data_IF_172314381678
#
_entry.id   IF_172314381678
#
_cell.length_a   1.000
_cell.length_b   1.000
_cell.length_c   1.000
_cell.angle_alpha   90.00
_cell.angle_beta   90.00
_cell.angle_gamma   90.00
#
_symmetry.space_group_name_H-M   'P 1'
#
loop_
_entity.id
_entity.type
_entity.pdbx_description
1 polymer ?
#
# COMPACT_ATOMS: atom_id res chain seq x y z
N UNK A 1 8.47 -10.89 -4.38
CA UNK A 1 8.45 -12.48 -3.64
C UNK A 1 8.46 -12.54 -1.87
N UNK A 2 9.07 -11.69 -1.38
CA UNK A 2 9.54 -11.75 0.06
C UNK A 2 8.15 -11.78 1.14
N UNK A 3 7.64 -10.38 0.75
CA UNK A 3 6.43 -9.83 1.42
C UNK A 3 5.01 -10.68 1.40
N UNK A 4 4.88 -11.16 -0.28
CA UNK A 4 3.72 -12.14 -0.73
C UNK A 4 3.90 -13.19 0.15
N UNK A 5 5.30 -14.05 0.11
CA UNK A 5 5.72 -15.38 0.96
C UNK A 5 4.96 -15.12 2.27
N UNK A 6 5.62 -14.24 2.72
CA UNK A 6 5.01 -13.75 4.59
C UNK A 6 3.78 -13.47 4.83
N UNK A 7 3.05 -13.16 3.46
CA UNK A 7 1.29 -13.41 4.03
C UNK A 7 0.94 -14.22 3.44
N UNK A 8 1.29 -15.02 2.27
CA UNK A 8 1.13 -16.26 2.07
C UNK A 8 1.26 -17.48 3.89
N UNK A 9 2.69 -17.92 3.97
CA UNK A 9 2.18 -18.35 5.27
C UNK A 9 1.70 -17.97 6.63
N UNK A 10 1.21 -16.72 7.07
CA UNK A 10 0.32 -16.06 7.90
C UNK A 10 -0.82 -16.48 7.41
N UNK A 11 -1.25 -16.34 6.31
CA UNK A 11 -3.12 -16.82 5.78
C UNK A 11 -2.78 -18.31 6.28
N UNK A 12 -1.73 -18.95 5.75
CA UNK A 12 -2.20 -20.48 6.31
C UNK A 12 -1.78 -21.01 7.82
N UNK A 13 -1.70 -20.06 8.59
CA UNK A 13 -1.16 -20.20 10.07
C UNK A 13 -0.43 -20.41 10.64
N UNK A 14 0.89 -19.92 10.09
CA UNK A 14 1.77 -19.72 10.50
C UNK A 14 2.27 -18.95 11.53
N UNK A 15 2.93 -19.64 13.22
CA UNK A 15 2.24 -18.85 14.26
C UNK A 15 3.58 -17.64 14.80
N UNK A 16 4.32 -17.33 13.71
CA UNK A 16 5.65 -16.36 13.81
C UNK A 16 4.82 -15.08 14.18
N UNK A 17 5.19 -14.50 15.22
CA UNK A 17 4.87 -13.31 15.41
C UNK A 17 5.42 -12.05 14.46
N UNK A 18 4.50 -10.69 13.81
CA UNK A 18 4.13 -9.82 13.00
C UNK A 18 3.89 -8.62 13.66
N UNK A 19 4.76 -7.22 13.07
CA UNK A 19 4.70 -5.91 13.21
C UNK A 19 3.47 -5.88 12.73
N UNK A 20 2.71 -4.78 13.32
CA UNK A 20 1.51 -4.35 12.68
C UNK A 20 1.70 -3.15 12.16
N UNK A 21 1.18 -2.19 11.20
CA UNK A 21 0.82 -1.15 10.72
C UNK A 21 -0.55 -1.35 10.36
N UNK A 22 -1.42 0.11 10.89
CA UNK A 22 -2.52 0.60 10.76
C UNK A 22 -3.81 -0.26 11.01
N UNK A 23 -3.57 -1.68 11.94
CA UNK A 23 -3.83 -2.54 12.85
C UNK A 23 -3.92 -4.15 12.40
N UNK A 24 -3.00 -4.09 10.61
CA UNK A 24 -2.81 -5.00 10.30
C UNK A 24 -1.86 -5.73 9.95
N UNK A 25 -1.56 -7.28 10.42
CA UNK A 25 -0.11 -7.76 10.30
C UNK A 25 0.29 -7.77 8.60
N UNK A 26 -0.64 -8.00 7.75
CA UNK A 26 -0.23 -7.81 6.51
C UNK A 26 0.01 -6.86 6.13
N UNK A 27 -0.37 -5.71 6.32
CA UNK A 27 0.20 -4.38 6.34
C UNK A 27 1.44 -3.80 6.58
N UNK A 28 2.26 -4.76 7.67
CA UNK A 28 2.83 -4.66 8.64
C UNK A 28 4.33 -5.27 7.70
N UNK A 29 4.01 -6.48 7.37
CA UNK A 29 4.71 -6.81 6.10
C UNK A 29 5.00 -6.00 5.10
N UNK A 30 3.61 -5.85 4.17
CA UNK A 30 3.94 -5.07 3.30
C UNK A 30 4.83 -4.34 3.26
N UNK A 31 4.73 -3.26 4.64
CA UNK A 31 5.21 -1.61 4.14
C UNK A 31 6.63 -1.73 4.93
N UNK A 32 6.63 -3.04 5.48
CA UNK A 32 8.72 -2.95 5.85
C UNK A 32 9.42 -4.03 5.09
N UNK A 33 9.03 -5.05 4.99
CA UNK A 33 9.63 -6.34 3.88
C UNK A 33 10.28 -6.13 2.97
N UNK A 34 9.71 -5.15 1.58
CA UNK A 34 10.11 -4.38 0.73
C UNK A 34 11.12 -3.41 0.71
N UNK A 35 10.89 -2.81 2.10
CA UNK A 35 12.09 -1.50 1.52
C UNK A 35 12.94 -2.30 2.50
N UNK A 36 13.17 -3.36 3.61
CA UNK A 36 13.88 -3.75 4.35
C UNK A 36 14.57 -4.31 3.16
N UNK A 37 14.37 -5.61 2.26
CA UNK A 37 15.17 -5.88 1.11
C UNK A 37 15.91 -5.00 0.38
N UNK A 38 14.88 -3.78 -0.07
CA UNK A 38 15.91 -2.92 -0.88
C UNK A 38 16.83 -2.27 -0.19
N UNK A 39 16.90 -1.95 0.92
CA UNK A 39 18.04 -1.39 1.81
C UNK A 39 19.29 -1.99 2.48
N UNK A 40 18.97 -3.46 2.38
CA UNK A 40 20.12 -4.22 2.31
C UNK A 40 20.74 -4.50 1.00
N UNK A 41 19.93 -4.39 -0.42
CA UNK A 41 20.44 -4.68 -1.67
C UNK A 41 21.31 -3.60 -1.94
N UNK A 42 21.19 -2.17 -1.48
CA UNK A 42 21.78 -0.94 -1.81
C UNK A 42 22.55 -0.80 -0.49
N UNK A 43 22.87 -1.77 0.27
CA UNK A 43 23.83 -1.65 1.20
C UNK A 43 23.56 -0.23 2.20
N UNK A 44 22.70 0.62 2.23
CA UNK A 44 22.51 1.57 2.92
C UNK A 44 22.84 1.34 4.62
N UNK A 45 23.44 2.53 5.43
CA UNK A 45 23.07 2.02 6.66
C UNK A 45 21.84 2.42 7.57
N UNK A 46 22.14 1.67 8.95
CA UNK A 46 20.68 1.36 9.57
C UNK A 46 20.05 3.09 9.85
N UNK A 47 20.79 4.05 9.92
CA UNK A 47 19.82 5.10 10.20
C UNK A 47 18.81 5.62 8.87
N UNK A 48 19.89 5.18 7.62
CA UNK A 48 18.86 5.93 6.13
C UNK A 48 17.67 4.16 6.44
N UNK A 49 18.07 2.86 6.35
CA UNK A 49 17.13 2.21 6.65
C UNK A 49 15.92 2.37 7.40
N UNK A 50 15.70 2.79 8.76
CA UNK A 50 14.52 3.11 9.74
C UNK A 50 14.33 4.80 9.11
N UNK A 51 14.96 5.26 8.62
CA UNK A 51 14.11 6.60 8.04
C UNK A 51 13.35 5.89 6.56
N UNK A 52 13.96 5.17 6.16
CA UNK A 52 12.85 4.58 4.73
C UNK A 52 11.91 3.88 5.31
N UNK A 53 11.88 3.08 6.64
CA UNK A 53 10.89 2.46 6.94
C UNK A 53 9.52 3.15 7.36
N UNK A 54 9.93 4.11 8.64
CA UNK A 54 9.46 5.45 9.03
C UNK A 54 8.45 6.07 7.58
N UNK A 55 9.40 6.31 6.50
CA UNK A 55 8.31 7.04 5.72
C UNK A 55 7.39 5.93 5.21
N UNK A 56 7.71 4.68 4.74
CA UNK A 56 7.03 4.08 4.52
C UNK A 56 5.33 3.40 5.51
N UNK A 57 5.67 3.31 6.84
CA UNK A 57 4.71 3.71 7.86
C UNK A 57 4.10 4.62 7.98
N UNK A 58 4.50 5.75 7.59
CA UNK A 58 3.27 7.21 7.78
C UNK A 58 2.51 7.38 6.42
N UNK A 59 3.37 6.92 5.37
CA UNK A 59 2.34 6.95 4.25
C UNK A 59 1.41 5.99 4.29
N UNK A 60 1.28 4.47 4.82
CA UNK A 60 0.51 3.97 4.84
C UNK A 60 -0.52 4.14 6.08
N UNK A 61 -0.11 4.80 7.04
CA UNK A 61 -1.06 5.41 8.17
C UNK A 61 -1.71 6.16 7.43
N UNK A 62 -1.04 7.00 6.98
CA UNK A 62 -1.66 8.34 6.49
C UNK A 62 -2.91 8.44 5.52
N UNK A 63 -2.35 6.91 4.40
CA UNK A 63 -3.75 6.87 3.34
C UNK A 63 -5.14 6.50 3.82
N UNK A 64 -4.49 5.38 5.37
CA UNK A 64 -5.76 4.41 6.09
C UNK A 64 -6.75 5.33 6.76
N UNK A 65 -5.70 6.44 7.04
CA UNK A 65 -6.56 7.50 8.01
C UNK A 65 -8.10 8.17 7.83
N UNK A 66 -7.49 8.27 5.92
CA UNK A 66 -8.68 8.67 5.80
C UNK A 66 -10.01 7.89 4.91
N UNK A 67 -9.80 6.39 4.90
CA UNK A 67 -10.57 5.44 4.52
C UNK A 67 -10.89 4.59 6.01
N UNK A 68 -10.59 4.98 7.64
CA UNK A 68 -11.19 4.80 8.26
C UNK A 68 -10.87 2.57 8.79
N UNK A 69 -11.49 2.08 9.64
CA UNK A 69 -10.93 0.78 10.41
C UNK A 69 -11.83 -0.20 9.79
N UNK A 70 -12.62 0.00 9.58
CA UNK A 70 -13.71 -1.07 8.32
C UNK A 70 -14.00 -0.56 7.14
N UNK A 71 -13.84 -1.22 6.29
CA UNK A 71 -14.14 -1.10 4.36
C UNK A 71 -13.59 -2.15 3.88
N UNK A 72 -14.19 -2.36 3.03
CA UNK A 72 -13.71 -3.07 1.06
C UNK A 72 -12.57 -2.51 0.93
N UNK A 73 -11.77 -1.51 1.25
CA UNK A 73 -10.51 -1.23 0.69
C UNK A 73 -9.31 -2.04 1.28
N UNK A 74 -9.23 -2.55 0.13
CA UNK A 74 -7.92 -3.50 0.57
C UNK A 74 -6.89 -3.11 1.44
N UNK A 75 -6.27 -2.92 2.95
CA UNK A 75 -5.34 -1.95 3.47
C UNK A 75 -3.75 -2.04 2.85
N UNK A 76 -3.72 -3.42 1.95
CA UNK A 76 -2.33 -3.78 1.19
C UNK A 76 -2.09 -2.75 0.25
N UNK A 77 -3.31 -2.13 -0.36
CA UNK A 77 -2.58 -1.03 -1.42
C UNK A 77 -2.42 0.06 -0.67
N UNK A 78 -2.87 0.53 0.57
CA UNK A 78 -2.07 1.77 1.25
C UNK A 78 -0.65 1.08 1.73
N UNK A 79 -0.47 -0.07 2.20
CA UNK A 79 0.52 -0.62 2.34
C UNK A 79 2.00 -0.42 1.50
N UNK A 80 0.97 -1.31 0.31
CA UNK A 80 2.43 -1.21 -1.15
C UNK A 80 2.74 -0.09 -1.04
N UNK A 81 1.98 0.79 -1.56
CA UNK A 81 2.27 1.88 -1.62
C UNK A 81 3.10 2.70 -0.92
N UNK A 82 3.17 2.76 0.46
CA UNK A 82 3.67 2.90 1.42
C UNK A 82 5.44 2.27 1.19
N UNK A 83 5.21 1.08 0.89
CA UNK A 83 6.80 0.63 0.47
C UNK A 83 7.21 1.45 -0.69
N UNK A 84 6.48 1.84 -1.27
CA UNK A 84 7.30 2.57 -3.01
C UNK A 84 7.46 3.64 -2.65
N UNK A 85 6.84 4.53 -1.49
CA UNK A 85 7.47 5.69 -0.65
C UNK A 85 8.75 5.37 -0.10
N UNK A 86 8.59 4.38 0.53
CA UNK A 86 9.96 3.87 1.40
C UNK A 86 11.17 3.74 0.20
N UNK A 87 10.94 3.08 -0.55
CA UNK A 87 11.75 2.38 -1.63
C UNK A 87 12.32 3.52 -1.99
N UNK A 88 11.06 4.87 -2.58
CA UNK A 88 11.52 6.60 -3.33
C UNK A 88 12.70 6.74 -2.75
N UNK A 89 12.56 7.02 -1.02
CA UNK A 89 13.34 7.46 -0.28
C UNK A 89 14.67 6.83 -0.25
N UNK A 90 15.03 5.19 0.27
CA UNK A 90 16.42 4.63 -0.23
C UNK A 90 17.48 5.02 -1.22
N UNK A 91 16.18 5.50 -2.58
CA UNK A 91 16.88 6.25 -3.72
C UNK A 91 17.12 7.67 -3.51
N UNK A 92 17.33 8.60 -2.61
CA UNK A 92 17.30 9.74 -2.68
C UNK A 92 16.29 10.68 -2.84
N UNK A 93 15.36 9.79 -2.78
CA UNK A 93 13.72 10.56 -2.99
C UNK A 93 13.32 11.43 -1.93
N UNK A 94 12.60 12.89 -2.39
CA UNK A 94 11.74 13.43 -0.79
C UNK A 94 10.83 13.81 -1.43
N UNK A 95 10.26 14.41 -0.39
CA UNK A 95 8.66 14.91 -1.02
C UNK A 95 8.02 14.84 -2.38
N UNK A 96 8.77 15.67 -3.55
CA UNK A 96 8.34 15.96 -4.79
C UNK A 96 8.23 14.01 -5.43
N UNK A 97 8.91 13.37 -5.37
CA UNK A 97 9.10 11.73 -5.82
C UNK A 97 8.27 10.57 -5.09
N UNK A 98 8.08 11.00 -3.92
CA UNK A 98 7.21 10.54 -2.74
C UNK A 98 5.85 10.60 -3.24
N UNK A 99 5.36 12.07 -3.46
CA UNK A 99 4.52 12.33 -3.74
C UNK A 99 3.74 11.61 -5.06
N UNK A 100 4.85 11.92 -5.89
CA UNK A 100 4.35 11.17 -7.40
C UNK A 100 4.18 9.79 -7.15
N UNK A 101 4.99 9.61 -6.82
CA UNK A 101 4.76 7.84 -6.46
C UNK A 101 4.03 7.16 -5.57
N UNK A 102 3.09 8.02 -4.62
CA UNK A 102 1.84 7.89 -4.42
C UNK A 102 0.87 7.74 -5.00
N UNK A 103 0.86 9.05 -5.83
CA UNK A 103 -0.61 9.40 -6.87
C UNK A 103 -0.40 8.31 -7.68
N UNK A 104 1.00 8.07 -8.41
CA UNK A 104 0.91 6.81 -9.49
C UNK A 104 0.26 5.15 -9.22
N UNK A 105 0.58 4.69 -7.65
CA UNK A 105 0.25 3.87 -7.02
C UNK A 105 -0.89 3.57 -7.03
N UNK A 106 -1.57 4.71 -6.43
CA UNK A 106 -3.11 4.77 -5.86
C UNK A 106 -3.80 4.65 -7.72
N UNK A 107 -3.54 5.28 -8.41
CA UNK A 107 -3.88 5.53 -9.99
C UNK A 107 -4.10 3.83 -10.32
N UNK A 108 -3.48 3.12 -9.94
CA UNK A 108 -3.71 1.64 -10.71
C UNK A 108 -3.89 0.91 -9.85
N UNK A 109 -4.19 0.43 -8.28
CA UNK A 109 -4.47 -0.40 -7.46
C UNK A 109 -5.80 0.19 -6.76
N UNK A 110 -5.66 1.20 -6.57
CA UNK A 110 -7.07 1.92 -5.76
C UNK A 110 -8.68 1.07 -5.61
N UNK A 111 -8.76 0.04 -6.47
CA UNK A 111 -9.72 -0.91 -6.81
C UNK A 111 -9.57 -2.31 -6.21
N UNK A 112 -8.49 -2.71 -5.64
CA UNK A 112 -8.47 -4.28 -4.77
C UNK A 112 -9.18 -4.03 -3.78
N UNK A 113 -10.27 -4.73 -3.97
CA UNK A 113 -11.38 -5.16 -2.69
C UNK A 113 -10.65 -6.22 -1.26
N UNK A 114 -10.95 -5.62 -0.46
CA UNK A 114 -11.24 -6.61 1.01
C UNK A 114 -11.82 -7.37 1.20
N UNK A 115 -12.32 -8.65 0.92
CA UNK A 115 -13.28 -9.68 1.47
C UNK A 115 -12.79 -10.47 3.07
N UNK A 116 -11.50 -10.27 3.34
CA UNK A 116 -11.12 -10.78 4.70
C UNK A 116 -10.02 -11.80 4.71
N UNK A 117 -9.20 -11.98 5.97
CA UNK A 117 -7.65 -12.91 5.78
C UNK A 117 -8.23 -14.23 4.54
N UNK A 118 -7.36 -14.29 3.82
CA UNK A 118 -7.46 -15.44 2.98
C UNK A 118 -5.98 -15.68 2.63
N UNK A 119 -5.84 -16.68 1.71
CA UNK A 119 -4.04 -16.78 0.99
C UNK A 119 -4.39 -15.88 -0.28
N UNK A 120 -5.41 -15.20 -0.96
CA UNK A 120 -5.56 -14.09 -2.01
C UNK A 120 -5.02 -12.64 -1.06
N UNK A 121 -4.58 -12.36 -0.21
CA UNK A 121 -3.60 -11.26 0.31
C UNK A 121 -2.36 -11.59 0.07
N UNK A 122 -1.95 -12.90 -0.43
CA UNK A 122 -0.59 -12.96 -0.84
C UNK A 122 -0.29 -12.29 -2.39
N UNK A 123 -1.18 -12.76 -3.25
CA UNK A 123 -1.37 -11.73 -4.57
C UNK A 123 -1.55 -10.47 -4.48
N UNK A 124 -2.76 -9.99 -3.32
CA UNK A 124 -3.25 -8.56 -3.31
C UNK A 124 -1.94 -7.87 -3.37
N UNK A 125 -1.12 -8.33 -2.36
CA UNK A 125 0.25 -7.79 -1.59
C UNK A 125 1.36 -7.52 -2.73
N UNK A 126 1.66 -8.70 -3.61
CA UNK A 126 2.51 -8.59 -4.60
C UNK A 126 2.24 -7.25 -5.45
N UNK A 127 0.50 -7.66 -6.19
CA UNK A 127 0.32 -6.45 -7.13
C UNK A 127 0.80 -5.35 -5.87
N UNK A 128 0.08 -4.91 -4.69
CA UNK A 128 0.39 -3.48 -4.50
C UNK A 128 1.99 -2.73 -4.06
N UNK A 129 2.81 -4.11 -4.03
CA UNK A 129 4.23 -3.69 -3.63
C UNK A 129 4.87 -3.40 -5.34
N UNK A 130 4.24 -4.12 -6.64
CA UNK A 130 4.75 -3.96 -7.65
C UNK A 130 4.03 -2.58 -8.09
N UNK A 131 2.50 -2.02 -7.93
CA UNK A 131 2.24 -0.83 -8.30
C UNK A 131 3.19 0.30 -7.69
N UNK A 132 3.24 0.49 -6.25
CA UNK A 132 4.37 1.15 -5.67
C UNK A 132 5.79 1.25 -6.23
N UNK A 133 6.30 -0.05 -6.47
CA UNK A 133 7.53 -0.01 -7.70
C UNK A 133 7.19 0.73 -8.88
N UNK A 134 6.83 0.12 -9.58
CA UNK A 134 6.15 1.24 -11.05
C UNK A 134 5.51 2.20 -10.84
N UNK A 135 5.24 2.86 -9.92
CA UNK A 135 4.71 4.53 -9.33
C UNK A 135 6.21 5.11 -9.26
N UNK A 136 6.77 4.88 -8.40
CA UNK A 136 7.88 5.06 -8.42
C UNK A 136 9.18 5.13 -9.78
N UNK A 137 9.09 4.13 -10.67
CA UNK A 137 10.06 4.17 -11.98
C UNK A 137 9.59 4.94 -12.94
N UNK A 138 8.29 5.35 -13.43
CA UNK A 138 7.47 5.45 -13.77
C UNK A 138 7.81 7.39 -13.73
N UNK A 139 8.08 7.56 -12.27
CA UNK A 139 8.01 8.96 -12.09
C UNK A 139 9.69 9.51 -12.46
N UNK A 140 10.49 8.59 -12.52
CA UNK A 140 12.15 8.51 -12.27
C UNK A 140 12.53 8.75 -13.83
N UNK A 141 11.71 8.11 -14.63
CA UNK A 141 11.09 8.27 -16.24
C UNK A 141 10.79 9.05 -16.67
N UNK A 142 10.35 10.20 -15.87
CA UNK A 142 9.37 11.43 -16.61
C UNK A 142 8.16 11.45 -16.95
N UNK A 143 7.55 10.27 -16.25
CA UNK A 143 6.01 9.63 -16.29
C UNK A 143 5.49 9.68 -15.25
N UNK A 144 4.17 10.12 -15.01
CA UNK A 144 2.89 10.56 -13.93
C UNK A 144 2.00 10.41 -14.90
N UNK A 145 0.82 10.04 -13.92
CA UNK A 145 -0.91 10.70 -14.10
C UNK A 145 -0.69 11.78 -13.80
N UNK A 146 -1.78 12.62 -14.35
CA UNK A 146 -2.20 14.06 -14.39
C UNK A 146 -3.20 14.30 -13.82
N UNK A 147 -3.73 15.50 -13.27
CA UNK A 147 -5.27 15.59 -11.78
C UNK A 147 -6.11 15.47 -13.40
N UNK A 148 -7.08 14.71 -13.02
CA UNK A 148 -7.96 14.62 -13.91
C UNK A 148 -7.97 13.24 -14.95
N UNK A 149 -7.03 12.63 -14.80
CA UNK A 149 -6.93 11.20 -15.09
C UNK A 149 -7.89 10.11 -14.19
N UNK A 150 -9.26 10.25 -14.38
CA UNK A 150 -9.94 9.58 -13.46
C UNK A 150 -10.21 9.93 -12.13
N UNK A 151 -9.84 8.67 -10.95
CA UNK A 151 -9.58 9.19 -9.72
C UNK A 151 -8.70 10.33 -9.19
N UNK A 152 -7.72 10.29 -10.05
CA UNK A 152 -6.51 11.26 -9.77
C UNK A 152 -6.89 12.89 -9.59
N UNK A 153 -6.42 13.51 -8.44
CA UNK A 153 -6.39 14.91 -8.39
C UNK A 153 -5.17 15.77 -7.91
N UNK A 154 -5.30 16.84 -8.69
CA UNK A 154 -3.76 17.50 -8.38
C UNK A 154 -3.39 17.70 -7.31
N UNK A 155 -1.94 17.46 -7.07
CA UNK A 155 -1.92 16.99 -5.33
C UNK A 155 -1.74 16.14 -4.71
N UNK A 156 -0.83 15.37 -4.10
CA UNK A 156 -0.87 14.17 -3.83
C UNK A 156 -2.01 14.10 -2.44
N UNK A 157 -2.06 15.02 -1.72
CA UNK A 157 -3.25 14.99 -0.54
C UNK A 157 -5.08 15.33 -1.10
N UNK A 158 -4.60 15.86 -1.93
CA UNK A 158 -6.20 15.23 -2.85
C UNK A 158 -6.73 14.53 -3.87
N UNK A 159 -5.81 13.81 -4.19
CA UNK A 159 -5.93 12.31 -4.70
C UNK A 159 -6.22 11.11 -3.21
N UNK A 160 -5.10 11.61 -1.87
CA UNK A 160 -5.40 10.50 -0.88
C UNK A 160 -6.76 10.95 -0.73
N UNK A 161 -7.21 11.98 -0.34
CA UNK A 161 -8.83 12.63 0.10
C UNK A 161 -9.87 11.65 -0.86
N UNK A 162 -9.58 11.79 -1.94
CA UNK A 162 -10.53 10.99 -3.06
C UNK A 162 -10.61 9.58 -2.78
N UNK A 163 -9.48 9.02 -2.85
CA UNK A 163 -9.30 7.46 -1.92
C UNK A 163 -9.87 6.93 -1.01
N UNK A 164 -9.76 8.09 0.41
CA UNK A 164 -10.15 7.81 1.39
C UNK A 164 -11.31 7.76 1.54
N UNK A 165 -12.08 8.88 0.56
CA UNK A 165 -13.56 8.83 0.55
C UNK A 165 -14.81 7.58 -0.45
N UNK A 166 -13.53 7.26 -1.32
CA UNK A 166 -13.88 6.02 -1.93
C UNK A 166 -13.98 4.64 -1.23
N UNK A 167 -13.21 4.85 -0.33
CA UNK A 167 -12.80 3.53 0.26
C UNK A 167 -13.73 3.64 1.60
N UNK A 168 -14.00 4.62 1.92
CA UNK A 168 -14.80 4.87 3.35
C UNK A 168 -16.72 4.72 3.12
N UNK A 169 -17.05 5.80 1.82
CA UNK A 169 -18.40 5.82 1.62
C UNK A 169 -18.93 5.41 0.47
N UNK A 170 -17.98 5.21 -0.48
CA UNK A 170 -18.36 4.65 -1.90
C UNK A 170 -18.27 2.57 -1.73
N UNK A 171 -17.26 2.16 -0.86
CA UNK A 171 -16.97 0.92 -1.15
C UNK A 171 -18.17 0.53 0.35
N UNK A 172 -18.88 1.38 0.91
CA UNK A 172 -19.53 0.76 1.69
C UNK A 172 -21.04 -0.27 1.23
N UNK A 173 -21.55 -0.16 0.53
CA UNK A 173 -22.36 -0.92 -0.62
C UNK A 173 -21.83 -2.49 -0.93
N UNK A 174 -19.59 -2.12 -1.32
CA UNK A 174 -19.08 -3.57 -1.89
C UNK A 174 -19.14 -3.82 -0.49
N UNK A 175 -18.79 -3.48 1.44
CA UNK A 175 -18.44 -4.45 1.96
C UNK A 175 -19.56 -5.42 2.15
N UNK A 176 -21.17 -4.52 2.12
CA UNK A 176 -22.10 -5.41 2.51
C UNK A 176 -22.27 -6.62 0.99
N UNK A 177 -22.56 -6.18 0.28
CA UNK A 177 -22.46 -7.28 -1.02
C UNK A 177 -21.16 -8.60 -0.93
N UNK A 178 -19.97 -7.88 -0.49
CA UNK A 178 -19.15 -9.01 -0.23
C UNK A 178 -19.84 -10.01 1.25
N UNK A 179 -20.22 -9.62 2.12
CA UNK A 179 -20.75 -10.12 3.35
C UNK A 179 -21.90 -11.10 2.74
N UNK A 180 -22.44 -10.45 1.75
CA UNK A 180 -23.66 -11.72 0.99
C UNK A 180 -23.59 -12.81 0.37
N UNK A 181 -22.33 -12.91 -0.49
CA UNK A 181 -21.56 -13.52 -1.09
C UNK A 181 -20.87 -14.37 0.13
N UNK A 182 -20.55 -14.31 1.10
CA UNK A 182 -19.41 -14.90 1.60
C UNK A 182 -20.63 -15.44 2.72
N UNK A 183 -21.78 -15.61 2.50
CA UNK A 183 -22.92 -16.13 3.57
C UNK A 183 -24.17 -16.41 2.35
N UNK A 184 -23.59 -16.80 1.45
CA UNK A 184 -24.36 -17.44 0.50
C UNK A 184 -26.09 -16.91 -0.14
N UNK A 185 -26.08 -15.61 -0.07
CA UNK A 185 -27.15 -14.49 -0.24
C UNK A 185 -26.97 -13.52 -1.34
#
# INVERSE_FOLDING_TARGET
AMAAGGSDARMSGCELPVMIVSGSGNQGITASVPVVVYGKHLGVDQDTLFRALLVSCLVTIHQKTGIGRLSAYCGAVSAGVGAGAGISWLHGGRYREIAHTIVNALAMVSGIICDGAKPSCAAKIAMSVEAGLLGFFMFRKGKQFYGGDGIVKKGVENTIANIGRLGRDGMRETDREIIRMMLGH
#
